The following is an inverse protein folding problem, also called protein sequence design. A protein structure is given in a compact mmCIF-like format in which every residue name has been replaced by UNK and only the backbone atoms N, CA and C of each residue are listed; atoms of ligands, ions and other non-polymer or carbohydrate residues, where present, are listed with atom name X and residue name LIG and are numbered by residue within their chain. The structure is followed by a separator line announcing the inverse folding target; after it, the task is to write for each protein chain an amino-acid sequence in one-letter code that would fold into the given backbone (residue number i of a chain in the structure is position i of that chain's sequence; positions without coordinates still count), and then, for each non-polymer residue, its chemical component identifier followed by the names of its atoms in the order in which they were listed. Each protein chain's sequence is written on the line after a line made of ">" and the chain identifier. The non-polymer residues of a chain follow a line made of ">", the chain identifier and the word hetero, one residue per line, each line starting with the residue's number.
data_IF_117724548657
#
_entry.id   IF_117724548657
#
_cell.length_a   1.000
_cell.length_b   1.000
_cell.length_c   1.000
_cell.angle_alpha   90.00
_cell.angle_beta   90.00
_cell.angle_gamma   90.00
#
_symmetry.space_group_name_H-M   'P 1'
#
loop_
_entity.id
_entity.type
_entity.pdbx_description
1 polymer ?
#
# COMPACT_ATOMS: atom_id res chain seq x y z
N UNK A 1 2.44 -16.12 4.84
CA UNK A 1 3.77 -14.85 4.14
C UNK A 1 3.58 -14.07 2.96
N UNK A 2 3.51 -13.12 3.23
CA UNK A 2 2.87 -11.97 2.21
C UNK A 2 4.09 -12.82 0.45
N UNK A 3 3.04 -13.41 -0.02
CA UNK A 3 4.04 -13.52 -1.45
C UNK A 3 4.44 -12.78 -2.69
N UNK A 4 5.37 -12.76 -3.86
CA UNK A 4 6.08 -12.09 -4.50
C UNK A 4 6.93 -10.72 -3.60
N UNK A 5 6.57 -10.71 -2.22
CA UNK A 5 6.98 -9.55 -1.88
C UNK A 5 8.29 -8.99 -1.88
N UNK A 6 8.89 -7.89 -2.50
CA UNK A 6 10.05 -7.68 -2.73
C UNK A 6 10.50 -6.42 -1.66
N UNK A 7 10.71 -6.10 -0.73
CA UNK A 7 10.94 -4.66 -0.26
C UNK A 7 11.35 -3.63 -1.12
N UNK A 8 13.09 -4.08 -2.35
CA UNK A 8 12.84 -3.11 -3.16
C UNK A 8 12.56 -2.95 -3.91
N UNK A 9 11.43 -3.23 -4.57
CA UNK A 9 10.91 -2.66 -4.85
C UNK A 9 9.69 -1.71 -4.83
N UNK A 10 9.32 -1.58 -3.45
CA UNK A 10 8.99 -0.81 -2.96
C UNK A 10 9.58 0.32 -2.87
N UNK A 11 10.71 0.19 -2.51
CA UNK A 11 11.63 1.42 -2.34
C UNK A 11 12.03 2.20 -3.58
N UNK A 12 12.05 0.93 -4.87
CA UNK A 12 11.74 2.26 -6.22
C UNK A 12 11.05 2.67 -6.58
N UNK A 13 9.78 2.12 -5.97
CA UNK A 13 8.44 2.88 -6.59
C UNK A 13 8.45 4.59 -5.61
N UNK A 14 8.55 4.21 -4.40
CA UNK A 14 8.64 5.56 -3.39
C UNK A 14 10.05 6.33 -3.56
N UNK A 15 11.01 5.80 -4.31
CA UNK A 15 12.30 6.49 -4.46
C UNK A 15 12.68 6.87 -3.21
N UNK A 16 12.88 6.34 -1.76
CA UNK A 16 13.33 6.06 -0.61
C UNK A 16 13.36 4.94 0.05
N UNK A 17 14.16 5.12 1.07
CA UNK A 17 14.33 3.90 2.33
C UNK A 17 12.78 4.38 3.25
N UNK A 18 12.34 2.69 3.50
CA UNK A 18 11.24 2.74 4.37
C UNK A 18 11.96 3.20 5.55
N UNK A 19 11.03 3.61 6.64
CA UNK A 19 11.12 3.76 8.25
C UNK A 19 10.45 2.83 9.03
N UNK A 20 12.15 2.53 9.17
CA UNK A 20 11.22 0.36 10.13
C UNK A 20 10.67 1.19 11.35
N UNK A 21 9.17 0.28 11.92
CA UNK A 21 8.42 0.71 13.56
C UNK A 21 8.44 -0.33 13.81
N UNK A 22 8.70 -0.13 14.93
CA UNK A 22 8.45 -1.28 16.07
C UNK A 22 9.61 -1.93 16.25
N UNK A 23 9.79 -3.37 16.56
CA UNK A 23 11.29 -3.59 17.30
C UNK A 23 12.15 -3.94 16.15
N UNK A 24 13.08 -4.38 16.28
CA UNK A 24 14.59 -4.95 15.52
C UNK A 24 14.40 -5.61 14.84
N UNK A 25 13.21 -6.15 14.41
CA UNK A 25 12.78 -7.52 13.37
C UNK A 25 12.89 -7.03 12.05
N UNK A 26 12.41 -5.31 11.25
CA UNK A 26 12.19 -5.20 10.19
C UNK A 26 10.84 -5.54 9.85
N UNK A 27 10.19 -6.11 10.54
CA UNK A 27 8.84 -6.48 10.04
C UNK A 27 7.61 -5.72 9.83
N UNK A 28 7.70 -4.24 10.28
CA UNK A 28 7.12 -3.45 10.03
C UNK A 28 7.77 -2.23 9.60
N UNK A 29 7.47 -1.74 8.27
CA UNK A 29 7.77 -0.36 7.99
C UNK A 29 7.20 0.61 7.12
N UNK A 30 7.17 1.56 7.13
CA UNK A 30 6.72 3.19 6.56
C UNK A 30 7.63 3.67 5.33
N UNK A 31 6.55 3.40 4.12
CA UNK A 31 7.13 4.60 2.96
C UNK A 31 6.17 5.58 2.60
N UNK A 32 6.98 6.85 2.48
CA UNK A 32 6.50 7.87 2.29
C UNK A 32 6.75 8.63 1.20
N UNK A 33 5.50 9.21 0.90
CA UNK A 33 5.70 10.02 -0.52
C UNK A 33 4.92 11.27 -0.63
N UNK A 34 6.02 12.35 -0.65
CA UNK A 34 4.88 13.97 -0.44
C UNK A 34 4.31 14.25 -2.39
N UNK A 35 3.88 15.00 -2.66
CA UNK A 35 3.30 15.26 -3.77
C UNK A 35 3.27 16.96 -3.85
N UNK A 36 3.09 17.66 -4.15
CA UNK A 36 2.47 19.27 -4.85
C UNK A 36 1.15 19.21 -3.42
N UNK A 37 1.51 20.75 -3.09
CA UNK A 37 0.22 21.15 -2.26
C UNK A 37 -0.02 20.47 -1.16
N UNK A 38 0.96 20.15 -0.61
CA UNK A 38 0.59 19.12 0.76
C UNK A 38 -0.07 17.42 0.88
N UNK A 39 -0.41 17.09 -0.11
CA UNK A 39 -0.52 15.41 -0.46
C UNK A 39 0.85 14.75 0.18
N UNK A 40 0.31 13.67 0.65
CA UNK A 40 0.82 13.20 0.66
C UNK A 40 0.39 11.59 1.02
N UNK A 41 1.21 10.27 0.52
CA UNK A 41 1.12 9.03 0.94
C UNK A 41 1.70 8.10 1.52
N UNK A 42 1.23 7.65 2.84
CA UNK A 42 2.07 6.72 3.33
C UNK A 42 1.46 5.32 3.01
N UNK A 43 2.26 4.54 3.21
CA UNK A 43 2.38 3.08 2.81
C UNK A 43 3.02 2.24 3.94
N UNK A 44 1.84 1.75 5.21
CA UNK A 44 2.82 0.45 5.91
C UNK A 44 2.19 -0.26 6.01
N UNK A 45 3.18 -1.17 5.78
CA UNK A 45 3.45 -2.46 5.68
C UNK A 45 4.21 -3.34 6.96
N UNK A 46 2.82 -4.47 7.24
CA UNK A 46 3.36 -5.09 8.25
C UNK A 46 3.09 -6.72 7.84
N UNK A 47 4.75 -7.13 7.70
CA UNK A 47 4.92 -8.39 7.51
C UNK A 47 4.71 -9.52 7.49
N UNK A 48 4.60 -9.56 9.16
CA UNK A 48 3.95 -11.05 9.59
C UNK A 48 3.07 -10.78 9.84
N UNK A 49 1.97 -9.80 10.02
CA UNK A 49 0.69 -9.73 10.08
C UNK A 49 -0.20 -9.63 8.49
N UNK A 50 0.85 -9.89 7.68
CA UNK A 50 0.68 -10.19 5.98
C UNK A 50 -0.83 -8.71 5.85
N UNK A 51 -0.17 -7.57 6.11
CA UNK A 51 -1.23 -6.34 6.35
C UNK A 51 -0.69 -5.51 5.67
N UNK A 52 -1.65 -4.24 5.28
CA UNK A 52 -1.19 -3.02 4.53
C UNK A 52 -1.85 -2.05 5.09
N UNK A 53 -1.64 -1.00 5.27
CA UNK A 53 -2.52 0.25 5.35
C UNK A 53 -2.08 1.30 4.15
N UNK A 54 -2.86 2.44 3.99
CA UNK A 54 -2.54 3.43 3.37
C UNK A 54 -3.21 4.14 3.35
N UNK A 55 -2.26 5.56 3.66
CA UNK A 55 -3.01 6.48 4.11
C UNK A 55 -2.61 7.49 3.59
N UNK A 56 -3.94 8.36 2.89
CA UNK A 56 -3.47 9.58 2.17
C UNK A 56 -4.27 10.83 2.85
N UNK A 57 -2.87 11.42 2.84
CA UNK A 57 -3.20 13.30 3.71
C UNK A 57 -3.29 14.43 2.25
N UNK A 58 -4.28 14.97 3.08
CA UNK A 58 -4.25 16.37 2.08
C UNK A 58 -4.73 17.70 3.26
N UNK A 59 -3.99 18.86 3.16
CA UNK A 59 -4.16 19.63 4.33
C UNK A 59 -5.64 20.27 4.74
N UNK A 60 -6.65 20.28 3.40
CA UNK A 60 -8.00 20.74 3.59
C UNK A 60 -8.78 19.49 3.85
N UNK A 61 -8.55 17.99 3.97
CA UNK A 61 -9.54 16.89 3.53
C UNK A 61 -9.63 16.43 4.94
N UNK A 62 -10.28 15.31 5.34
CA UNK A 62 -10.28 14.50 6.10
C UNK A 62 -8.86 13.41 5.43
N UNK A 63 -8.08 12.65 6.31
CA UNK A 63 -7.39 11.67 6.15
C UNK A 63 -8.20 10.37 5.70
N UNK A 64 -7.74 9.57 4.56
CA UNK A 64 -8.36 8.64 3.97
C UNK A 64 -7.16 7.37 3.92
N UNK A 65 -8.00 6.49 4.14
CA UNK A 65 -6.96 5.40 4.77
C UNK A 65 -7.79 4.36 4.33
N UNK A 66 -7.04 3.62 3.73
CA UNK A 66 -7.02 1.91 3.57
C UNK A 66 -6.98 0.86 3.99
N UNK A 67 -7.46 -0.15 4.99
CA UNK A 67 -6.62 -1.18 5.47
C UNK A 67 -7.03 -2.66 4.92
N UNK A 68 -5.91 -3.33 4.61
CA UNK A 68 -6.37 -5.02 4.50
C UNK A 68 -5.34 -6.11 4.52
N UNK A 69 -5.73 -6.67 4.94
CA UNK A 69 -4.79 -8.10 4.63
C UNK A 69 -4.67 -8.81 3.41
N UNK A 70 -3.21 -8.59 3.07
CA UNK A 70 -2.79 -8.95 1.60
C UNK A 70 -2.12 -10.58 1.61
N UNK A 71 -2.51 -11.08 0.46
CA UNK A 71 -2.15 -12.58 0.14
C UNK A 71 -1.02 -12.19 -0.58
N UNK A 72 -0.47 -11.35 -1.55
CA UNK A 72 0.35 -11.15 -2.25
C UNK A 72 0.46 -9.81 -2.62
N UNK A 73 1.63 -9.35 -3.47
CA UNK A 73 2.29 -8.36 -4.32
C UNK A 73 2.27 -8.34 -5.62
N UNK A 74 2.11 -7.68 -6.64
CA UNK A 74 2.15 -8.21 -7.95
C UNK A 74 2.29 -6.66 -8.53
N UNK A 75 3.23 -6.24 -9.24
CA UNK A 75 3.92 -4.92 -10.17
C UNK A 75 3.87 -5.19 -11.71
N UNK A 76 3.02 -4.17 -12.06
CA UNK A 76 2.51 -4.35 -13.57
C UNK A 76 2.88 -3.01 -13.84
N UNK A 77 3.89 -2.53 -14.97
CA UNK A 77 4.60 -1.11 -15.36
C UNK A 77 4.39 -0.02 -14.03
N UNK A 78 3.90 0.63 -13.86
CA UNK A 78 4.02 1.71 -12.42
C UNK A 78 2.95 1.33 -11.77
N UNK A 79 2.22 0.19 -11.31
CA UNK A 79 1.37 0.30 -10.79
C UNK A 79 1.61 -1.20 -9.59
N UNK A 80 1.46 -0.57 -8.34
CA UNK A 80 1.62 -1.67 -7.23
C UNK A 80 0.14 -2.33 -6.83
N UNK A 81 0.18 -3.74 -7.15
CA UNK A 81 -1.45 -4.09 -7.04
C UNK A 81 -1.28 -5.01 -5.78
N UNK A 82 -2.03 -4.95 -4.99
CA UNK A 82 -1.92 -5.40 -3.55
C UNK A 82 -3.24 -6.55 -3.50
N UNK A 83 -3.14 -7.71 -3.79
CA UNK A 83 -4.40 -8.77 -4.03
C UNK A 83 -4.57 -9.07 -2.02
N UNK A 84 -5.94 -8.55 -2.00
CA UNK A 84 -6.49 -9.05 -0.74
C UNK A 84 -6.89 -10.19 -0.38
N UNK A 85 -6.86 -10.53 0.85
CA UNK A 85 -7.54 -11.78 1.26
C UNK A 85 -8.87 -11.16 2.49
N UNK A 86 -9.25 -9.97 1.89
CA UNK A 86 -10.64 -9.48 2.69
C UNK A 86 -11.85 -9.77 2.02
N UNK A 87 -12.91 -9.13 2.87
CA UNK A 87 -13.87 -9.95 2.20
C UNK A 87 -15.01 -8.87 1.31
N UNK A 88 -14.41 -7.53 1.68
CA UNK A 88 -14.98 -6.47 0.91
C UNK A 88 -14.22 -6.16 -0.35
N UNK A 89 -12.98 -6.07 0.18
CA UNK A 89 -11.38 -5.55 -1.08
C UNK A 89 -11.26 -6.90 -1.63
N UNK A 90 -11.10 -6.89 -3.12
CA UNK A 90 -10.08 -8.02 -3.40
C UNK A 90 -8.73 -7.57 -4.02
N UNK A 91 -9.03 -6.49 -4.06
CA UNK A 91 -7.29 -6.08 -4.82
C UNK A 91 -7.21 -4.42 -4.31
N UNK A 92 -6.42 -4.24 -4.10
CA UNK A 92 -5.79 -2.53 -4.32
C UNK A 92 -5.23 -2.11 -4.92
N UNK A 93 -5.10 -1.35 -5.83
CA UNK A 93 -3.85 -1.02 -6.97
C UNK A 93 -3.39 0.85 -6.19
N UNK A 94 -2.05 0.73 -6.71
CA UNK A 94 -1.65 2.01 -6.27
C UNK A 94 -0.54 2.84 -7.25
N UNK A 95 -1.05 3.85 -7.52
CA UNK A 95 0.49 4.06 -9.01
C UNK A 95 0.73 5.40 -8.43
N UNK A 96 1.74 5.54 -7.43
CA UNK A 96 2.66 6.55 -7.01
C UNK A 96 3.02 7.74 -7.89
N UNK A 97 3.42 7.52 -8.90
CA UNK A 97 3.86 8.33 -10.32
C UNK A 97 3.29 8.38 -11.44
N UNK A 98 3.42 9.33 -12.24
CA UNK A 98 3.54 10.69 -11.55
C UNK A 98 2.18 11.17 -10.88
N UNK A 99 1.02 10.64 -10.95
CA UNK A 99 0.15 11.44 -10.32
C UNK A 99 -0.42 10.28 -9.53
N UNK A 100 -0.29 10.47 -7.65
CA UNK A 100 -0.98 9.48 -6.87
C UNK A 100 -2.74 8.88 -7.73
N UNK A 101 -2.63 7.69 -7.98
CA UNK A 101 -3.97 7.23 -7.87
C UNK A 101 -4.16 5.72 -7.05
N UNK A 102 -4.92 5.68 -6.06
CA UNK A 102 -5.52 4.66 -5.59
C UNK A 102 -7.00 4.19 -6.15
N UNK A 103 -6.94 2.92 -6.56
CA UNK A 103 -8.20 2.41 -6.68
C UNK A 103 -8.46 0.87 -6.05
N UNK A 104 -9.45 0.52 -5.70
CA UNK A 104 -9.95 -0.95 -4.82
C UNK A 104 -10.98 -1.26 -5.36
N UNK A 105 -11.15 -2.71 -5.58
CA UNK A 105 -11.56 -3.28 -6.42
C UNK A 105 -12.44 -4.40 -5.53
N UNK A 106 -13.54 -4.26 -5.60
CA UNK A 106 -14.42 -4.56 -4.90
C UNK A 106 -14.68 -6.61 -5.18
N UNK A 107 -14.87 -7.85 -4.22
CA UNK A 107 -15.29 -8.50 -4.32
C UNK A 107 -16.47 -8.83 -4.84
N UNK A 108 -16.39 -9.54 -6.36
CA UNK A 108 -17.70 -9.57 -6.94
C UNK A 108 -19.37 -10.35 -6.31
N UNK A 109 -20.58 -10.43 -6.16
CA UNK A 109 -21.41 -10.31 -5.86
C UNK A 109 -21.58 -11.70 -6.15
N UNK A 110 -21.44 -11.68 -7.99
CA UNK A 110 -21.94 -12.85 -8.89
C UNK A 110 -20.85 -13.81 -8.37
N UNK A 111 -19.98 -14.25 -8.04
CA UNK A 111 -18.79 -14.95 -7.65
C UNK A 111 -19.33 -16.22 -6.35
N UNK A 112 -20.46 -15.54 -5.58
CA UNK A 112 -21.05 -16.19 -4.33
C UNK A 112 -21.72 -17.21 -5.03
#
# INVERSE_FOLDING_TARGET
>A
MIKNLQVSDLVEFFQDIPIYVGDEQGCEMLFKKEYPHGLSLTLYLDIYGEKIEIIISCPEYPITTFSSRIERVEIHSDVIHFICCGQCLAELQVEPSPFLKVHGCSVSKDSI
#
